data_IF_758107116762
#
_entry.id   IF_758107116762
#
_cell.length_a   1.000
_cell.length_b   1.000
_cell.length_c   1.000
_cell.angle_alpha   90.00
_cell.angle_beta   90.00
_cell.angle_gamma   90.00
#
_symmetry.space_group_name_H-M   'P 1'
#
loop_
_entity.id
_entity.type
_entity.pdbx_description
1 polymer ?
#
# COMPACT_ATOMS: atom_id res chain seq x y z
N UNK A 1 -9.33 23.78 -5.48
CA UNK A 1 -9.33 22.54 -6.19
C UNK A 1 -9.43 21.44 -5.12
N UNK A 2 -10.51 20.79 -5.26
CA UNK A 2 -10.76 19.46 -4.40
C UNK A 2 -9.58 18.38 -5.15
N UNK A 3 -9.01 17.94 -4.02
CA UNK A 3 -7.95 16.83 -3.80
C UNK A 3 -8.67 15.40 -3.35
N UNK A 4 -9.25 14.95 -4.85
CA UNK A 4 -9.74 14.15 -4.69
C UNK A 4 -8.79 12.93 -4.38
N UNK A 5 -9.23 11.73 -3.39
CA UNK A 5 -8.50 10.59 -3.36
C UNK A 5 -8.78 9.63 -4.81
N UNK A 6 -7.75 8.98 -5.30
CA UNK A 6 -7.09 8.58 -6.27
C UNK A 6 -6.07 7.26 -6.23
N UNK A 7 -6.71 5.87 -6.20
CA UNK A 7 -6.05 4.69 -6.86
C UNK A 7 -6.01 3.96 -8.50
N UNK A 8 -4.65 3.52 -8.44
CA UNK A 8 -4.39 3.10 -9.87
C UNK A 8 -3.95 1.63 -9.96
N UNK A 9 -4.03 0.26 -10.39
CA UNK A 9 -3.17 -0.56 -10.09
C UNK A 9 -3.31 -1.02 -11.29
N UNK A 10 -2.25 -2.22 -11.20
CA UNK A 10 -1.81 -3.36 -12.14
C UNK A 10 -1.38 -4.47 -11.74
N UNK A 11 -1.74 -5.85 -12.51
CA UNK A 11 -0.82 -6.45 -12.47
C UNK A 11 0.12 -6.94 -13.71
N UNK A 12 1.48 -7.30 -13.37
CA UNK A 12 2.30 -7.69 -14.40
C UNK A 12 3.16 -8.91 -14.02
N UNK A 13 3.67 -10.16 -14.54
CA UNK A 13 4.41 -11.19 -14.63
C UNK A 13 4.82 -11.57 -13.14
N UNK A 14 3.33 -11.71 -12.18
CA UNK A 14 3.53 -12.30 -11.15
C UNK A 14 3.32 -11.00 -9.62
N UNK A 15 3.22 -9.79 -10.30
CA UNK A 15 3.74 -8.70 -9.67
C UNK A 15 2.13 -7.73 -9.35
N UNK A 16 1.95 -7.18 -8.45
CA UNK A 16 0.96 -6.28 -8.18
C UNK A 16 1.60 -4.70 -7.65
N UNK A 17 1.03 -3.79 -8.87
CA UNK A 17 1.66 -2.42 -8.31
C UNK A 17 -0.02 -1.44 -8.27
N UNK A 18 0.31 -1.17 -6.84
CA UNK A 18 -0.80 -0.19 -6.41
C UNK A 18 -0.08 1.50 -6.36
N UNK A 19 -0.49 2.67 -7.30
CA UNK A 19 -0.34 4.03 -6.82
C UNK A 19 -1.32 4.48 -6.43
N UNK A 20 -1.45 5.46 -5.10
CA UNK A 20 -2.63 5.82 -3.86
C UNK A 20 -2.23 7.44 -3.75
N UNK A 21 -3.60 8.02 -4.25
CA UNK A 21 -2.84 9.72 -4.26
C UNK A 21 -3.84 10.02 -2.56
N UNK A 22 -3.43 10.80 -1.46
CA UNK A 22 -4.37 10.65 -0.24
C UNK A 22 -4.25 11.93 0.32
N UNK A 23 -5.46 12.88 -0.01
CA UNK A 23 -5.36 14.00 0.53
C UNK A 23 -4.93 14.29 1.90
N UNK A 24 -4.59 15.62 2.31
CA UNK A 24 -4.75 16.13 3.50
C UNK A 24 -5.55 15.65 4.29
N UNK A 25 -5.35 14.92 5.94
CA UNK A 25 -6.42 15.33 6.72
C UNK A 25 -7.05 13.97 6.19
N UNK A 26 -6.49 12.63 5.67
CA UNK A 26 -6.86 11.51 5.39
C UNK A 26 -6.11 10.51 5.93
N UNK A 27 -6.88 9.35 6.44
CA UNK A 27 -6.22 7.78 6.64
C UNK A 27 -7.03 6.86 5.76
N UNK A 28 -6.44 6.16 5.37
CA UNK A 28 -7.07 5.03 4.58
C UNK A 28 -6.52 3.84 5.27
N UNK A 29 -7.52 2.20 4.94
CA UNK A 29 -7.18 1.08 5.10
C UNK A 29 -6.74 0.10 3.90
N UNK A 30 -5.67 -0.06 3.48
CA UNK A 30 -5.14 -0.47 1.88
C UNK A 30 -5.18 -2.40 2.23
N UNK A 31 -5.65 -2.68 1.55
CA UNK A 31 -5.50 -4.03 1.60
C UNK A 31 -4.58 -4.72 0.83
N UNK A 32 -3.55 -5.10 0.80
CA UNK A 32 -2.46 -5.80 -0.06
C UNK A 32 -2.19 -7.01 -0.35
N UNK A 33 -2.70 -8.06 -1.74
CA UNK A 33 -2.62 -9.67 -1.72
C UNK A 33 -1.24 -10.30 -1.69
N UNK A 34 -0.21 -9.91 -0.64
CA UNK A 34 0.77 -9.91 0.21
C UNK A 34 0.82 -10.13 1.60
N UNK A 35 1.19 -10.81 2.39
CA UNK A 35 1.38 -10.80 4.01
C UNK A 35 2.22 -10.48 4.31
N UNK A 36 3.29 -10.74 3.75
CA UNK A 36 5.00 -10.73 3.71
C UNK A 36 5.22 -8.77 3.70
N UNK A 37 4.87 -8.28 4.42
CA UNK A 37 5.94 -7.11 4.81
C UNK A 37 7.09 -6.99 3.98
N UNK A 38 7.85 -7.76 4.65
CA UNK A 38 9.41 -7.49 3.88
C UNK A 38 9.26 -7.55 2.09
N UNK A 39 8.31 -8.39 1.49
CA UNK A 39 8.31 -8.21 0.22
C UNK A 39 7.62 -6.97 -0.49
N UNK A 40 6.75 -6.30 0.45
CA UNK A 40 6.05 -5.24 -0.18
C UNK A 40 7.00 -3.83 -0.03
N UNK A 41 7.00 -3.22 -1.28
CA UNK A 41 7.96 -1.98 -1.44
C UNK A 41 7.02 -0.73 -1.39
N UNK A 42 7.58 0.32 -1.05
CA UNK A 42 7.01 1.65 -0.90
C UNK A 42 7.78 2.04 -1.97
N UNK A 43 7.63 2.51 -2.86
CA UNK A 43 8.35 3.98 -3.81
C UNK A 43 9.96 2.97 -4.09
N UNK A 44 10.00 1.39 -3.99
CA UNK A 44 10.84 0.65 -4.25
C UNK A 44 11.89 0.61 -3.31
N UNK A 45 11.44 0.57 -2.27
CA UNK A 45 12.46 0.57 -1.01
C UNK A 45 11.38 -0.48 0.18
N UNK A 46 12.44 -1.61 0.63
CA UNK A 46 11.93 -2.15 1.41
C UNK A 46 10.77 -1.25 2.65
N UNK A 47 9.54 -2.12 2.66
CA UNK A 47 8.80 -1.60 3.98
C UNK A 47 8.94 -1.41 5.21
N UNK A 48 10.45 -0.58 5.62
CA UNK A 48 10.53 -0.20 7.11
C UNK A 48 9.55 0.18 7.97
N UNK A 49 9.32 -0.17 9.32
CA UNK A 49 8.03 0.27 10.33
C UNK A 49 8.41 2.03 10.37
N UNK A 50 7.26 2.16 9.30
CA UNK A 50 7.14 4.24 9.27
C UNK A 50 5.96 4.39 9.65
N UNK A 51 6.24 5.36 10.53
CA UNK A 51 4.99 5.94 11.13
C UNK A 51 4.15 6.93 10.83
N UNK A 52 3.99 6.85 9.47
CA UNK A 52 2.54 6.70 8.61
C UNK A 52 2.23 5.72 7.57
N UNK A 53 2.69 4.87 7.94
CA UNK A 53 2.44 3.39 7.29
C UNK A 53 2.51 2.04 8.23
N UNK A 54 1.47 2.12 9.21
CA UNK A 54 1.30 0.56 10.28
C UNK A 54 0.35 -0.49 9.77
N UNK A 55 1.28 -1.39 9.40
CA UNK A 55 0.74 -2.85 9.21
C UNK A 55 -0.40 -3.62 10.33
N UNK A 56 -1.69 -3.17 10.27
CA UNK A 56 -2.77 -3.58 11.58
C UNK A 56 -2.93 -4.90 11.69
N UNK A 57 -3.14 -6.01 10.11
CA UNK A 57 -3.67 -7.69 10.00
C UNK A 57 -2.84 -7.90 9.04
N UNK A 58 -2.52 -9.06 9.08
CA UNK A 58 -2.50 -10.25 8.28
C UNK A 58 -3.87 -10.90 8.48
N UNK A 59 -4.31 -11.70 7.26
CA UNK A 59 -5.04 -13.16 6.97
C UNK A 59 -4.83 -13.33 6.43
N UNK A 60 -4.26 -14.89 6.10
CA UNK A 60 -4.22 -15.39 5.12
C UNK A 60 -2.24 -14.81 4.22
N UNK A 61 -2.62 -14.81 3.01
CA UNK A 61 -2.06 -14.13 1.96
C UNK A 61 -2.39 -12.89 2.09
N UNK A 62 -3.01 -12.05 3.08
CA UNK A 62 -3.55 -10.37 2.48
C UNK A 62 -2.44 -9.94 3.83
N UNK A 63 -2.21 -8.87 3.59
CA UNK A 63 -1.46 -7.46 4.20
C UNK A 63 -2.60 -6.54 4.67
N UNK A 64 -3.21 -5.95 5.75
CA UNK A 64 -4.40 -4.94 6.01
C UNK A 64 -2.95 -3.81 6.69
N UNK A 65 -2.79 -2.61 5.79
CA UNK A 65 -2.38 -1.51 6.04
C UNK A 65 -3.20 -0.25 6.64
N UNK A 66 -2.71 0.40 7.53
CA UNK A 66 -3.19 2.34 7.32
C UNK A 66 -2.22 3.05 7.26
N UNK A 67 -3.06 3.80 6.07
CA UNK A 67 -1.73 4.39 5.60
C UNK A 67 -2.61 6.39 5.68
N UNK A 68 -1.64 7.39 6.31
CA UNK A 68 -2.00 8.45 6.38
C UNK A 68 -1.69 8.99 4.69
N UNK A 69 -2.31 10.50 4.79
CA UNK A 69 -2.21 11.31 3.36
C UNK A 69 -0.81 11.48 2.97
N UNK A 70 -0.60 11.19 1.71
CA UNK A 70 0.18 11.46 0.90
C UNK A 70 0.35 10.40 -0.37
N UNK A 71 1.30 10.44 -1.10
CA UNK A 71 1.62 10.00 -2.28
C UNK A 71 2.59 8.64 -2.14
N UNK A 72 1.53 7.46 -2.91
CA UNK A 72 2.55 6.23 -2.50
C UNK A 72 2.42 4.81 -3.39
N UNK A 73 3.61 4.46 -3.71
CA UNK A 73 3.60 3.33 -4.98
C UNK A 73 4.00 2.01 -3.94
N UNK A 74 3.27 0.56 -4.33
CA UNK A 74 3.05 -0.15 -3.57
C UNK A 74 3.48 -0.96 -4.34
N UNK A 75 4.17 -2.23 -4.21
CA UNK A 75 4.74 -3.25 -5.40
C UNK A 75 4.49 -4.56 -4.37
N UNK A 76 3.74 -5.81 -4.88
CA UNK A 76 3.63 -6.71 -3.83
C UNK A 76 4.23 -7.77 -5.11
N UNK A 77 3.94 -8.97 -4.61
CA UNK A 77 3.71 -10.45 -4.96
C UNK A 77 2.61 -10.90 -5.31
N UNK A 78 2.06 -11.19 -6.49
CA UNK A 78 0.35 -12.11 -6.62
C UNK A 78 1.10 -13.35 -5.88
N UNK A 79 0.05 -14.66 -5.87
CA UNK A 79 0.00 -15.49 -4.54
C UNK A 79 0.21 -16.79 -5.58
#
# INVERSE_FOLDING_TARGET
MANIPSAAWRTRDGWFDLEVTLPPNTTVTLVLPEANAEAITESGRPQAPMGHVGIRRRVGNEATLSVAAGTYKFTTRLP
#
